data_IF_594214586839
#
_entry.id   IF_594214586839
#
_cell.length_a   1.000
_cell.length_b   1.000
_cell.length_c   1.000
_cell.angle_alpha   90.00
_cell.angle_beta   90.00
_cell.angle_gamma   90.00
#
_symmetry.space_group_name_H-M   'P 1'
#
loop_
_entity.id
_entity.type
_entity.pdbx_description
1 polymer ?
#
# COMPACT_ATOMS: atom_id res chain seq x y z
N UNK A 1 -48.57 -32.50 -27.20
CA UNK A 1 -48.27 -31.25 -27.72
C UNK A 1 -48.17 -30.99 -26.30
N UNK A 2 -46.52 -30.26 -26.52
CA UNK A 2 -46.26 -28.82 -25.49
C UNK A 2 -45.73 -29.84 -24.15
N UNK A 3 -44.13 -30.12 -24.83
CA UNK A 3 -43.36 -29.90 -24.15
C UNK A 3 -42.65 -28.66 -23.64
N UNK A 4 -42.49 -28.78 -22.34
CA UNK A 4 -42.38 -27.11 -21.51
C UNK A 4 -40.70 -26.58 -21.09
N UNK A 5 -40.47 -25.96 -22.69
CA UNK A 5 -39.63 -25.21 -22.60
C UNK A 5 -39.30 -24.21 -21.33
N UNK A 6 -38.07 -24.26 -20.52
CA UNK A 6 -37.86 -23.43 -19.42
C UNK A 6 -36.20 -23.34 -19.52
N UNK A 7 -35.37 -22.79 -20.21
CA UNK A 7 -33.77 -22.43 -19.88
C UNK A 7 -33.53 -21.66 -21.13
N UNK A 8 -34.38 -20.27 -21.25
CA UNK A 8 -34.00 -19.17 -21.80
C UNK A 8 -34.20 -17.91 -20.21
N UNK A 9 -33.05 -17.51 -19.91
CA UNK A 9 -32.65 -16.59 -18.94
C UNK A 9 -31.14 -16.69 -18.67
N UNK A 10 -30.75 -15.93 -19.41
CA UNK A 10 -28.95 -14.94 -18.35
C UNK A 10 -28.01 -14.80 -20.40
N UNK A 11 -28.22 -15.35 -21.39
CA UNK A 11 -27.45 -15.00 -22.55
C UNK A 11 -27.39 -13.23 -22.53
N UNK A 12 -27.00 -12.58 -21.82
CA UNK A 12 -26.95 -10.79 -22.25
C UNK A 12 -24.99 -10.53 -21.76
N UNK A 13 -24.10 -10.72 -22.64
CA UNK A 13 -23.12 -9.58 -22.53
C UNK A 13 -21.87 -9.53 -21.58
N UNK A 14 -21.10 -10.38 -22.25
CA UNK A 14 -19.93 -9.90 -22.12
C UNK A 14 -19.25 -10.02 -23.43
N UNK A 15 -18.92 -8.64 -24.29
CA UNK A 15 -18.12 -9.04 -25.43
C UNK A 15 -17.51 -7.76 -25.53
N UNK A 16 -15.95 -8.22 -25.83
CA UNK A 16 -14.71 -7.50 -25.85
C UNK A 16 -14.51 -6.74 -24.68
N UNK A 17 -13.62 -7.30 -23.86
CA UNK A 17 -11.84 -6.93 -23.16
C UNK A 17 -10.94 -7.50 -23.56
N UNK A 18 -10.49 -7.83 -24.10
CA UNK A 18 -9.14 -8.26 -24.62
C UNK A 18 -8.65 -9.52 -23.53
N UNK A 19 -9.28 -10.54 -23.17
CA UNK A 19 -8.52 -11.58 -22.42
C UNK A 19 -7.34 -12.06 -22.50
N UNK A 20 -6.50 -11.92 -22.48
CA UNK A 20 -4.87 -12.03 -22.04
C UNK A 20 -5.14 -13.28 -21.84
N UNK A 21 -4.61 -14.52 -22.60
CA UNK A 21 -4.30 -16.26 -21.87
C UNK A 21 -4.05 -15.78 -20.75
N UNK A 22 -4.71 -15.99 -19.47
CA UNK A 22 -4.29 -16.37 -18.29
C UNK A 22 -2.98 -17.78 -18.17
N UNK A 23 -1.56 -17.58 -18.37
CA UNK A 23 -0.29 -17.82 -18.76
C UNK A 23 0.06 -18.51 -16.98
N UNK A 24 -0.79 -19.74 -16.66
CA UNK A 24 -0.48 -20.05 -15.32
C UNK A 24 1.10 -20.37 -15.26
N UNK A 25 1.62 -19.40 -15.21
CA UNK A 25 3.23 -19.48 -14.85
C UNK A 25 3.10 -19.34 -13.42
N UNK A 26 4.37 -20.45 -12.77
CA UNK A 26 4.39 -21.16 -11.39
C UNK A 26 5.06 -19.71 -10.28
N UNK A 27 5.08 -18.43 -11.50
CA UNK A 27 5.73 -16.46 -10.84
C UNK A 27 4.57 -15.82 -10.97
N UNK A 28 3.01 -16.17 -11.18
CA UNK A 28 1.95 -15.42 -11.76
C UNK A 28 1.72 -14.70 -10.14
N UNK A 29 2.47 -14.64 -8.87
CA UNK A 29 2.18 -14.13 -7.69
C UNK A 29 2.38 -12.50 -7.50
N UNK A 30 2.26 -12.09 -8.21
CA UNK A 30 2.61 -10.68 -8.76
C UNK A 30 1.81 -9.78 -9.76
N UNK A 31 0.61 -10.95 -10.60
CA UNK A 31 0.06 -11.08 -12.06
C UNK A 31 -1.02 -9.43 -11.20
N UNK A 32 -1.62 -7.97 -11.39
CA UNK A 32 -2.40 -7.47 -10.63
C UNK A 32 -2.12 -6.59 -10.00
N UNK A 33 -0.66 -7.03 -9.20
CA UNK A 33 0.09 -5.67 -7.94
C UNK A 33 0.28 -4.55 -8.56
N UNK A 34 -0.47 -3.91 -7.55
CA UNK A 34 -0.63 -2.19 -8.14
C UNK A 34 -0.17 -1.61 -6.90
N UNK A 35 0.89 -0.98 -6.32
CA UNK A 35 1.03 0.52 -5.30
C UNK A 35 -0.15 1.22 -5.00
N UNK A 36 -0.22 0.88 -3.64
CA UNK A 36 -1.60 1.62 -2.73
C UNK A 36 -0.33 2.52 -2.12
N UNK A 37 -0.73 4.01 -2.56
CA UNK A 37 -0.10 4.99 -2.16
C UNK A 37 -1.21 5.60 -0.89
N UNK A 38 -0.59 5.67 0.04
CA UNK A 38 -1.77 6.10 1.16
C UNK A 38 -2.34 7.42 0.67
N UNK A 39 -3.49 7.71 1.25
CA UNK A 39 -4.08 8.82 1.03
C UNK A 39 -3.49 10.06 2.13
N UNK A 40 -2.88 11.00 1.95
CA UNK A 40 -2.39 12.10 2.70
C UNK A 40 -3.55 12.76 3.55
N UNK A 41 -3.69 12.64 4.60
CA UNK A 41 -4.82 13.42 5.70
C UNK A 41 -4.57 14.88 5.15
N UNK A 42 -5.92 15.75 5.42
CA UNK A 42 -6.17 17.29 5.34
C UNK A 42 -5.06 17.96 6.67
N UNK A 43 -5.00 17.26 7.06
CA UNK A 43 -4.20 17.83 8.86
C UNK A 43 -2.56 17.63 8.32
N UNK A 44 -2.33 16.54 8.06
CA UNK A 44 -1.05 16.44 7.50
C UNK A 44 -0.48 17.48 6.24
N UNK A 45 -1.65 17.99 5.77
CA UNK A 45 -1.54 19.17 4.39
C UNK A 45 -1.44 20.31 5.05
N UNK A 46 -1.77 20.54 6.25
CA UNK A 46 -1.69 21.81 6.69
C UNK A 46 -0.59 21.84 7.28
N UNK A 47 0.19 21.08 8.71
CA UNK A 47 1.28 20.64 8.24
C UNK A 47 2.28 20.50 7.79
N UNK A 48 2.27 20.22 6.79
CA UNK A 48 3.10 20.18 5.61
C UNK A 48 3.38 21.48 5.28
N UNK A 49 2.29 22.40 5.29
CA UNK A 49 2.64 24.13 5.15
C UNK A 49 3.37 25.06 6.11
N UNK A 50 3.12 24.86 7.17
CA UNK A 50 3.56 25.05 8.41
C UNK A 50 5.36 24.68 8.28
N UNK A 51 5.81 23.32 8.05
CA UNK A 51 7.23 22.90 8.16
C UNK A 51 7.67 23.48 7.02
N UNK A 52 7.16 23.99 5.65
CA UNK A 52 7.73 24.17 4.57
C UNK A 52 8.08 25.94 4.43
N UNK A 53 6.99 26.90 5.69
CA UNK A 53 7.05 28.29 5.63
C UNK A 53 8.00 29.10 5.92
N UNK A 54 9.67 29.19 5.49
CA UNK A 54 10.30 29.45 5.98
C UNK A 54 10.41 31.17 6.97
N UNK A 55 9.08 31.90 6.23
CA UNK A 55 8.89 33.28 7.32
C UNK A 55 8.21 32.77 8.98
N UNK A 56 8.16 31.28 9.27
CA UNK A 56 7.56 31.34 10.54
C UNK A 56 8.77 30.62 11.21
N UNK A 57 8.37 31.10 12.55
CA UNK A 57 9.78 30.03 13.66
C UNK A 57 10.24 29.03 13.15
N UNK A 58 11.43 29.07 13.77
CA UNK A 58 12.28 27.39 13.89
C UNK A 58 11.32 26.30 14.20
N UNK A 59 11.41 26.41 15.76
CA UNK A 59 10.71 25.48 16.38
C UNK A 59 9.20 25.02 16.19
N UNK A 60 8.37 26.14 15.55
CA UNK A 60 6.96 26.04 15.13
C UNK A 60 7.43 25.06 13.49
N UNK A 61 8.28 25.10 12.78
CA UNK A 61 8.25 24.55 11.77
C UNK A 61 9.01 22.54 11.97
N UNK A 62 10.00 23.19 12.98
CA UNK A 62 10.40 21.06 13.32
C UNK A 62 9.48 20.53 14.06
N UNK A 63 8.41 21.34 14.88
CA UNK A 63 7.07 20.55 15.91
C UNK A 63 6.74 20.00 14.45
N UNK A 64 6.00 20.58 13.45
CA UNK A 64 5.14 20.66 12.63
C UNK A 64 6.10 19.21 11.60
N UNK A 65 7.33 19.55 11.06
CA UNK A 65 7.77 18.46 10.65
C UNK A 65 7.77 17.04 11.39
N UNK A 66 8.47 16.93 12.75
CA UNK A 66 8.48 15.54 13.44
C UNK A 66 7.08 15.11 13.56
N UNK A 67 5.92 16.05 13.90
CA UNK A 67 4.37 15.42 13.63
C UNK A 67 4.00 14.83 12.59
N UNK A 68 4.36 15.22 11.38
CA UNK A 68 4.22 14.29 10.25
C UNK A 68 5.07 13.31 10.02
N UNK A 69 6.33 13.19 10.00
CA UNK A 69 6.96 12.14 10.75
C UNK A 69 6.39 10.70 11.52
N UNK A 70 6.15 11.26 12.62
CA UNK A 70 5.50 10.17 13.74
C UNK A 70 3.89 9.72 13.09
N UNK A 71 3.38 10.52 11.98
CA UNK A 71 2.26 9.74 11.53
C UNK A 71 2.46 8.96 10.37
N UNK A 72 3.24 9.44 9.37
CA UNK A 72 3.73 8.86 7.93
C UNK A 72 4.53 7.92 7.99
N UNK A 73 5.68 7.82 8.95
CA UNK A 73 6.70 6.83 8.34
C UNK A 73 6.77 5.75 9.97
N UNK A 74 6.53 4.47 9.25
CA UNK A 74 7.06 3.04 10.12
C UNK A 74 4.95 2.81 10.03
N UNK A 75 4.79 2.03 11.43
CA UNK A 75 3.92 1.38 11.55
C UNK A 75 2.90 1.22 10.62
N UNK A 76 3.64 0.17 9.48
CA UNK A 76 3.57 -0.71 8.72
C UNK A 76 3.00 -2.07 8.70
N UNK A 77 2.53 -2.37 7.75
CA UNK A 77 1.80 -3.95 7.96
C UNK A 77 2.53 -4.96 8.24
N UNK A 78 2.53 -5.44 9.30
CA UNK A 78 2.61 -6.82 9.49
C UNK A 78 1.78 -8.10 9.61
N UNK A 79 1.87 -8.86 8.12
CA UNK A 79 0.76 -9.69 7.99
C UNK A 79 1.04 -11.28 8.00
N UNK A 80 0.28 -11.95 8.22
CA UNK A 80 0.98 -13.40 8.28
C UNK A 80 0.70 -13.92 7.10
N UNK A 81 1.67 -14.59 6.85
CA UNK A 81 1.79 -15.89 5.29
C UNK A 81 1.67 -17.26 5.70
N UNK A 82 0.45 -17.38 4.99
CA UNK A 82 -0.41 -18.35 5.42
C UNK A 82 -0.23 -19.39 4.10
N UNK A 83 -0.09 -18.92 3.10
CA UNK A 83 0.37 -19.73 2.11
C UNK A 83 1.76 -19.86 1.74
N UNK A 84 2.66 -18.92 2.04
CA UNK A 84 4.29 -19.36 2.20
C UNK A 84 4.44 -20.04 3.16
N UNK A 85 3.57 -19.96 4.72
CA UNK A 85 3.44 -21.72 5.54
C UNK A 85 3.27 -22.66 5.03
N UNK A 86 1.95 -23.28 4.04
CA UNK A 86 1.60 -23.82 3.32
C UNK A 86 2.97 -25.09 2.70
N UNK A 87 4.05 -23.84 1.58
CA UNK A 87 4.38 -24.26 0.23
C UNK A 87 5.79 -24.69 0.86
N UNK A 88 6.06 -24.31 2.26
CA UNK A 88 7.86 -24.20 2.50
C UNK A 88 7.80 -25.29 3.70
N UNK A 89 6.32 -25.51 4.35
CA UNK A 89 6.03 -26.58 5.65
C UNK A 89 7.15 -25.97 6.72
N UNK A 90 6.76 -24.13 7.08
CA UNK A 90 7.00 -23.62 8.23
C UNK A 90 5.82 -23.36 8.42
N UNK A 91 5.47 -22.50 10.23
CA UNK A 91 4.81 -22.06 10.67
C UNK A 91 5.30 -20.92 11.46
N UNK A 92 4.18 -19.50 11.77
CA UNK A 92 4.48 -18.61 12.04
C UNK A 92 5.23 -17.40 11.29
N UNK A 93 4.96 -17.46 9.66
CA UNK A 93 5.86 -16.46 9.28
C UNK A 93 4.82 -15.29 9.18
N UNK A 94 5.25 -13.85 10.01
CA UNK A 94 5.27 -12.67 9.37
C UNK A 94 5.60 -11.81 8.45
N UNK A 95 5.13 -11.24 7.74
CA UNK A 95 6.10 -10.54 6.79
C UNK A 95 5.72 -9.05 7.12
N UNK A 96 6.67 -8.05 7.17
CA UNK A 96 6.91 -6.73 7.63
C UNK A 96 7.00 -5.55 6.17
N UNK A 97 5.93 -5.33 6.01
CA UNK A 97 6.00 -4.82 4.69
C UNK A 97 6.05 -3.10 4.38
N UNK A 98 7.78 -2.76 4.94
CA UNK A 98 8.19 -1.52 4.39
C UNK A 98 7.85 -1.07 3.33
N UNK A 99 7.41 -1.50 2.23
CA UNK A 99 6.52 -0.98 1.30
C UNK A 99 5.48 0.34 1.63
N UNK A 100 5.25 0.40 2.41
CA UNK A 100 3.77 1.24 2.80
C UNK A 100 4.28 3.06 3.92
N UNK A 101 6.19 2.97 3.99
CA UNK A 101 6.55 4.47 3.91
C UNK A 101 6.63 5.00 2.88
N UNK A 102 6.64 6.49 2.99
CA UNK A 102 6.48 7.34 1.98
C UNK A 102 7.15 7.27 0.82
N UNK A 103 8.37 7.06 0.62
CA UNK A 103 9.56 6.58 -0.53
C UNK A 103 9.56 5.64 -1.05
N UNK A 104 8.23 4.00 -0.38
CA UNK A 104 8.44 3.01 -0.78
C UNK A 104 9.49 2.18 -0.44
N UNK A 105 10.00 2.41 0.93
CA UNK A 105 11.05 2.13 1.22
C UNK A 105 11.45 1.92 2.79
N UNK A 106 12.09 0.91 3.32
CA UNK A 106 12.61 1.11 5.20
C UNK A 106 13.25 2.73 5.48
N UNK A 107 14.01 2.52 4.46
CA UNK A 107 15.01 3.41 4.25
C UNK A 107 14.81 5.14 4.93
N UNK A 108 13.56 5.28 4.76
CA UNK A 108 12.88 6.56 5.34
C UNK A 108 13.03 6.62 7.01
N UNK A 109 12.85 5.44 7.64
CA UNK A 109 13.51 5.38 8.70
C UNK A 109 14.53 5.77 9.27
N UNK A 110 15.34 5.80 8.91
CA UNK A 110 16.92 5.73 8.65
C UNK A 110 17.49 7.02 8.57
N UNK A 111 16.86 7.88 7.39
CA UNK A 111 16.92 9.16 6.59
C UNK A 111 16.51 9.93 8.00
N UNK A 112 15.63 9.82 8.18
CA UNK A 112 15.00 10.54 9.00
C UNK A 112 15.65 10.86 10.93
N UNK A 113 16.13 9.64 11.31
CA UNK A 113 16.33 9.36 12.65
C UNK A 113 17.95 10.34 12.38
N UNK A 114 18.41 10.12 11.46
CA UNK A 114 19.78 11.49 10.78
C UNK A 114 19.86 12.34 10.48
N UNK A 115 18.43 12.88 9.85
CA UNK A 115 18.06 14.58 9.81
C UNK A 115 17.59 14.86 10.94
N UNK A 116 17.19 14.49 12.02
CA UNK A 116 16.61 14.89 13.41
C UNK A 116 18.05 14.95 14.16
N UNK A 117 18.83 14.08 13.76
CA UNK A 117 20.38 14.15 14.99
C UNK A 117 21.13 14.89 14.38
N UNK A 118 20.67 15.60 13.63
CA UNK A 118 21.55 16.77 12.86
C UNK A 118 21.00 18.48 12.83
N UNK A 119 20.13 18.21 13.80
CA UNK A 119 19.30 19.85 14.03
C UNK A 119 19.21 19.75 15.30
#
# INVERSE_FOLDING_TARGET
>A
MKERDKDRRGQSLDKNLGGRPRVNSPFSLLDGASAQIPVITPELTSLSKIASDKTRPLEERLESFEIILDSEVGDTNLTRSRNIEREIGLRQIYLKFEGGNPTGTQKDRIAFAQALDAL
#
